data_IF_627148536720
#
_entry.id   IF_627148536720
#
_cell.length_a   1.000
_cell.length_b   1.000
_cell.length_c   1.000
_cell.angle_alpha   90.00
_cell.angle_beta   90.00
_cell.angle_gamma   90.00
#
_symmetry.space_group_name_H-M   'P 1'
#
loop_
_entity.id
_entity.type
_entity.pdbx_description
1 polymer ?
#
# COMPACT_ATOMS: atom_id res chain seq x y z
N UNK A 1 -11.04 -20.87 20.92
CA UNK A 1 -9.70 -20.80 22.14
C UNK A 1 -8.71 -19.58 21.71
N UNK A 2 -8.51 -18.80 22.67
CA UNK A 2 -7.65 -17.67 21.99
C UNK A 2 -6.35 -17.94 22.25
N UNK A 3 -5.97 -18.33 21.43
CA UNK A 3 -3.99 -18.55 21.25
C UNK A 3 -3.59 -17.51 22.29
N UNK A 4 -2.88 -17.57 23.19
CA UNK A 4 -2.36 -17.25 24.33
C UNK A 4 -0.45 -16.79 23.83
N UNK A 5 0.07 -15.79 23.27
CA UNK A 5 1.08 -15.14 23.28
C UNK A 5 2.02 -15.60 24.19
N UNK A 6 1.87 -15.54 25.38
CA UNK A 6 3.03 -14.99 26.35
C UNK A 6 4.00 -16.28 26.92
N UNK A 7 3.45 -17.82 26.69
CA UNK A 7 4.12 -18.84 26.86
C UNK A 7 5.63 -19.55 25.98
N UNK A 8 6.05 -18.27 25.42
CA UNK A 8 7.61 -19.06 25.11
C UNK A 8 8.50 -18.93 25.60
N UNK A 9 9.47 -19.34 26.02
CA UNK A 9 10.78 -18.88 26.52
C UNK A 9 11.81 -18.17 26.07
N UNK A 10 12.09 -16.75 27.30
CA UNK A 10 12.54 -15.79 25.98
C UNK A 10 14.27 -16.27 26.61
N UNK A 11 14.75 -17.43 26.16
CA UNK A 11 16.09 -17.75 26.19
C UNK A 11 16.96 -17.76 24.76
N UNK A 12 16.65 -17.41 23.81
CA UNK A 12 17.52 -17.24 22.37
C UNK A 12 17.52 -16.29 22.43
N UNK A 13 19.06 -15.54 22.60
CA UNK A 13 19.37 -14.26 21.40
C UNK A 13 19.70 -14.73 20.13
N UNK A 14 19.22 -13.33 19.93
CA UNK A 14 18.85 -13.44 18.10
C UNK A 14 19.79 -14.21 17.08
N UNK A 15 19.51 -15.07 16.62
CA UNK A 15 20.72 -16.19 15.30
C UNK A 15 21.60 -15.30 15.03
N UNK A 16 21.50 -14.23 14.41
CA UNK A 16 22.78 -13.17 13.82
C UNK A 16 23.91 -13.02 15.30
N UNK A 17 23.68 -12.89 16.31
CA UNK A 17 24.54 -12.69 17.18
C UNK A 17 25.44 -13.83 17.61
N UNK A 18 25.18 -15.16 17.19
CA UNK A 18 26.26 -15.85 17.58
C UNK A 18 27.13 -16.24 15.79
N UNK A 19 26.54 -15.90 14.65
CA UNK A 19 26.77 -15.18 13.52
C UNK A 19 28.24 -14.33 13.52
N UNK A 20 28.11 -12.78 14.54
CA UNK A 20 28.69 -11.89 14.38
C UNK A 20 30.39 -12.28 14.73
N UNK A 21 29.98 -13.56 16.26
CA UNK A 21 31.54 -13.62 16.69
C UNK A 21 32.10 -14.56 15.18
N UNK A 22 31.52 -15.68 14.93
CA UNK A 22 31.25 -16.53 13.53
C UNK A 22 32.28 -15.65 12.53
N UNK A 23 31.63 -14.97 11.91
CA UNK A 23 32.55 -13.72 10.47
C UNK A 23 33.33 -13.03 11.08
N UNK A 24 33.39 -12.49 12.34
CA UNK A 24 34.41 -11.88 13.18
C UNK A 24 35.52 -12.66 13.27
N UNK A 25 35.66 -13.97 14.08
CA UNK A 25 36.64 -14.51 14.01
C UNK A 25 37.16 -14.96 12.72
N UNK A 26 36.69 -15.53 11.76
CA UNK A 26 36.94 -16.29 10.31
C UNK A 26 37.93 -14.72 9.91
N UNK A 27 37.22 -13.69 9.74
CA UNK A 27 37.41 -12.95 9.59
C UNK A 27 38.94 -12.05 10.31
N UNK A 28 39.08 -12.20 10.94
CA UNK A 28 39.89 -11.67 12.34
C UNK A 28 40.87 -13.05 11.69
N UNK A 29 41.27 -14.47 11.77
CA UNK A 29 41.60 -15.34 11.53
C UNK A 29 42.70 -14.92 10.23
N UNK A 30 41.78 -14.87 8.69
CA UNK A 30 42.22 -14.49 7.58
C UNK A 30 43.00 -13.41 7.31
N UNK A 31 42.71 -11.75 8.36
CA UNK A 31 43.59 -11.28 8.10
C UNK A 31 44.66 -11.14 9.10
N UNK A 32 44.87 -12.06 10.19
CA UNK A 32 45.93 -12.20 10.93
C UNK A 32 46.97 -13.06 10.31
N UNK A 33 46.25 -14.20 9.28
CA UNK A 33 47.53 -15.22 8.47
C UNK A 33 48.26 -14.63 7.90
N UNK A 34 47.01 -13.44 6.59
CA UNK A 34 47.92 -12.84 5.79
C UNK A 34 48.37 -11.87 6.22
N UNK A 35 48.51 -11.14 7.37
CA UNK A 35 49.44 -9.82 7.82
C UNK A 35 50.67 -10.85 8.54
N UNK A 36 50.57 -11.89 9.24
CA UNK A 36 51.91 -12.42 9.60
C UNK A 36 52.46 -13.18 8.43
N UNK A 37 52.41 -13.50 7.45
CA UNK A 37 52.94 -13.74 6.02
C UNK A 37 53.98 -12.69 5.56
N UNK A 38 53.09 -11.74 5.42
CA UNK A 38 53.61 -10.23 4.88
C UNK A 38 54.66 -9.73 5.86
N UNK A 39 54.47 -9.89 7.31
CA UNK A 39 55.51 -9.60 8.47
C UNK A 39 56.73 -10.24 8.38
N UNK A 40 56.19 -11.94 8.28
CA UNK A 40 57.54 -12.81 8.19
C UNK A 40 58.60 -12.56 6.73
N UNK A 41 58.15 -12.21 5.45
CA UNK A 41 58.56 -11.68 4.32
C UNK A 41 59.13 -10.28 4.38
N UNK A 42 58.88 -9.66 5.00
CA UNK A 42 59.52 -8.16 5.29
C UNK A 42 60.84 -8.02 6.17
N UNK A 43 60.21 -8.41 7.48
CA UNK A 43 61.35 -9.20 8.14
C UNK A 43 62.41 -10.20 7.63
N UNK A 44 62.32 -10.61 7.08
CA UNK A 44 63.45 -11.58 5.96
C UNK A 44 64.06 -10.59 4.83
N UNK A 45 63.39 -10.02 4.15
CA UNK A 45 63.88 -8.95 3.63
C UNK A 45 64.70 -7.79 4.24
N UNK A 46 64.02 -7.53 5.23
CA UNK A 46 65.08 -6.31 5.83
C UNK A 46 66.08 -6.73 6.46
N UNK A 47 66.32 -8.26 7.25
CA UNK A 47 67.68 -8.83 7.52
C UNK A 47 68.73 -9.01 6.31
N UNK A 48 68.24 -9.76 5.28
CA UNK A 48 68.88 -9.85 4.05
C UNK A 48 70.01 -8.90 3.42
N UNK A 49 69.15 -6.97 3.45
CA UNK A 49 69.32 -6.11 2.93
C UNK A 49 70.37 -5.37 4.22
N UNK A 50 69.79 -5.52 5.28
CA UNK A 50 70.72 -5.05 6.57
C UNK A 50 71.61 -5.71 6.85
N UNK A 51 72.03 -7.08 6.39
CA UNK A 51 73.32 -7.55 6.97
C UNK A 51 74.46 -7.55 5.94
N UNK A 52 73.73 -6.91 4.41
CA UNK A 52 74.30 -7.33 3.29
C UNK A 52 75.28 -5.75 3.27
N UNK A 53 74.53 -4.92 4.14
CA UNK A 53 75.38 -3.11 3.77
C UNK A 53 75.76 -2.42 5.15
N UNK A 54 75.70 -3.05 6.12
CA UNK A 54 76.37 -2.49 6.94
C UNK A 54 76.74 -3.75 8.22
N UNK A 55 78.03 -3.98 8.37
CA UNK A 55 78.40 -5.06 9.15
C UNK A 55 78.49 -4.67 10.76
N UNK A 56 78.57 -3.43 10.50
CA UNK A 56 79.08 -3.23 12.30
C UNK A 56 78.11 -2.57 13.08
N UNK A 57 76.79 -2.98 12.57
CA UNK A 57 75.42 -2.91 13.62
C UNK A 57 75.39 -3.84 14.78
N UNK A 58 75.00 -3.82 16.01
CA UNK A 58 75.50 -4.30 17.61
C UNK A 58 74.24 -5.74 16.77
N UNK A 59 73.92 -6.97 16.97
CA UNK A 59 73.03 -7.53 17.08
C UNK A 59 71.80 -6.98 17.76
N UNK A 60 71.78 -6.33 18.45
CA UNK A 60 70.21 -5.69 19.24
C UNK A 60 69.85 -5.09 18.70
N UNK A 61 70.49 -4.06 17.66
CA UNK A 61 69.26 -3.49 17.05
C UNK A 61 69.23 -4.13 15.68
N UNK A 62 69.89 -4.84 15.28
CA UNK A 62 69.01 -6.10 14.32
C UNK A 62 68.24 -6.62 14.46
N UNK A 63 67.71 -6.87 15.86
CA UNK A 63 66.55 -7.41 16.44
C UNK A 63 65.87 -6.80 16.65
N UNK A 64 65.75 -5.08 16.81
CA UNK A 64 65.06 -4.33 17.30
C UNK A 64 64.64 -4.26 15.90
N UNK A 65 65.15 -3.79 14.90
CA UNK A 65 64.72 -3.24 13.41
C UNK A 65 63.65 -4.63 13.11
N UNK A 66 63.94 -5.97 12.94
CA UNK A 66 63.63 -7.25 12.67
C UNK A 66 62.43 -7.60 13.18
N UNK A 67 62.04 -7.30 14.58
CA UNK A 67 61.18 -7.65 15.21
C UNK A 67 59.80 -6.24 15.64
N UNK A 68 60.85 -5.26 15.38
CA UNK A 68 60.16 -3.81 15.96
C UNK A 68 58.92 -3.51 15.06
N UNK A 69 59.81 -3.29 13.96
CA UNK A 69 58.83 -2.82 12.59
C UNK A 69 57.84 -3.80 12.38
N UNK A 70 57.58 -4.88 12.17
CA UNK A 70 56.69 -6.00 11.78
C UNK A 70 55.74 -6.02 12.91
N UNK A 71 56.04 -5.55 14.60
CA UNK A 71 55.10 -6.02 15.29
C UNK A 71 54.31 -4.46 15.16
N UNK A 72 54.80 -3.13 15.04
CA UNK A 72 54.50 -1.96 14.76
C UNK A 72 53.35 -1.82 13.90
N UNK A 73 53.84 -2.93 12.62
CA UNK A 73 53.01 -2.58 11.48
C UNK A 73 51.59 -3.74 12.05
N UNK A 74 52.00 -5.04 12.62
CA UNK A 74 50.69 -5.68 13.07
C UNK A 74 49.63 -4.92 13.68
N UNK A 75 49.80 -3.91 14.76
CA UNK A 75 48.78 -3.22 15.43
C UNK A 75 48.14 -1.90 14.97
N UNK A 76 49.49 -1.57 13.79
CA UNK A 76 48.31 -0.97 13.25
C UNK A 76 47.39 -1.53 11.95
N UNK A 77 47.93 -2.49 11.44
CA UNK A 77 46.89 -2.86 10.66
C UNK A 77 45.71 -3.93 11.63
N UNK A 78 46.13 -4.04 12.32
CA UNK A 78 44.97 -4.54 13.81
C UNK A 78 43.52 -3.73 14.17
N UNK A 79 44.33 -2.17 14.29
CA UNK A 79 43.85 -1.36 14.97
C UNK A 79 42.51 -0.50 13.50
N UNK A 80 43.02 -1.14 12.30
CA UNK A 80 42.29 -0.20 10.91
C UNK A 80 42.04 -1.69 10.39
N UNK A 81 42.15 -2.85 10.79
CA UNK A 81 41.33 -3.98 10.04
C UNK A 81 40.38 -3.86 11.24
N UNK A 82 40.15 -3.49 12.93
CA UNK A 82 39.09 -3.30 13.30
C UNK A 82 38.03 -2.25 13.32
N UNK A 83 38.97 -0.88 12.77
CA UNK A 83 37.97 0.45 12.78
C UNK A 83 37.13 -0.22 11.27
N UNK A 84 37.58 -1.03 10.59
CA UNK A 84 36.54 -0.86 9.30
C UNK A 84 35.68 -1.54 8.89
N UNK A 85 35.96 -3.12 9.67
CA UNK A 85 35.34 -3.93 10.81
C UNK A 85 33.79 -3.55 11.24
N UNK A 86 34.04 -2.59 12.44
CA UNK A 86 32.82 -1.62 13.01
C UNK A 86 32.09 -0.37 11.68
N UNK A 87 33.09 -0.09 10.81
CA UNK A 87 32.62 0.99 10.27
C UNK A 87 31.49 0.51 8.99
N UNK A 88 32.19 -1.08 8.67
CA UNK A 88 31.44 -1.84 7.42
C UNK A 88 30.50 -2.98 7.66
N UNK A 89 31.32 -3.89 8.56
CA UNK A 89 30.64 -5.34 8.47
C UNK A 89 29.30 -5.39 9.89
N UNK A 90 29.63 -4.50 10.63
CA UNK A 90 28.16 -4.48 11.47
C UNK A 90 26.75 -4.31 10.82
N UNK A 91 26.80 -3.09 10.43
CA UNK A 91 25.73 -2.11 9.84
C UNK A 91 25.21 -3.46 8.33
N UNK A 92 25.96 -3.80 7.93
CA UNK A 92 25.92 -4.76 6.43
C UNK A 92 25.00 -6.19 7.73
N UNK A 93 25.65 -6.64 8.59
CA UNK A 93 24.63 -7.72 9.15
C UNK A 93 23.45 -7.22 10.25
N UNK A 94 23.44 -5.84 10.76
CA UNK A 94 22.07 -5.68 10.90
C UNK A 94 21.14 -5.26 9.64
N UNK A 95 21.79 -5.00 8.86
CA UNK A 95 20.48 -4.82 7.20
C UNK A 95 20.05 -6.70 7.00
N UNK A 96 21.06 -7.34 6.95
CA UNK A 96 20.83 -9.28 6.96
C UNK A 96 19.60 -9.38 8.27
N UNK A 97 19.75 -8.97 9.39
CA UNK A 97 19.28 -9.80 10.31
C UNK A 97 17.88 -8.57 10.24
N UNK A 98 17.85 -7.69 9.93
CA UNK A 98 16.46 -6.84 9.86
C UNK A 98 15.36 -7.11 8.68
N UNK A 99 16.36 -8.06 7.64
CA UNK A 99 15.84 -8.37 6.04
C UNK A 99 14.77 -9.59 6.97
N UNK A 100 15.50 -10.59 7.41
CA UNK A 100 15.34 -11.87 8.10
C UNK A 100 14.43 -11.45 8.70
N UNK A 101 14.12 -10.75 9.88
CA UNK A 101 13.29 -10.07 10.83
C UNK A 101 11.90 -9.79 10.09
N UNK A 102 12.01 -9.27 8.74
CA UNK A 102 10.93 -8.55 7.46
C UNK A 102 10.35 -10.13 7.25
N UNK A 103 11.76 -10.76 6.62
CA UNK A 103 10.93 -12.15 6.05
C UNK A 103 9.56 -12.89 7.05
N UNK A 104 9.83 -12.95 8.49
CA UNK A 104 9.20 -13.31 9.16
C UNK A 104 7.83 -12.88 10.04
N UNK A 105 7.88 -11.63 9.02
CA UNK A 105 6.38 -10.83 9.21
C UNK A 105 7.03 -9.75 10.41
N UNK A 106 7.99 -9.51 11.02
CA UNK A 106 8.04 -8.73 11.70
C UNK A 106 8.47 -7.18 10.92
N UNK A 107 7.84 -6.39 10.80
CA UNK A 107 7.75 -5.43 10.23
C UNK A 107 8.38 -4.12 11.37
N UNK A 108 8.02 -4.00 12.87
CA UNK A 108 8.38 -3.22 13.21
C UNK A 108 10.02 -3.08 13.45
N UNK A 109 10.73 -3.70 13.04
CA UNK A 109 11.98 -3.59 12.74
C UNK A 109 12.54 -2.19 12.06
N UNK A 110 13.55 -1.70 12.21
CA UNK A 110 14.11 -0.22 11.83
C UNK A 110 15.54 -0.03 11.81
N UNK A 111 16.46 -0.05 11.04
CA UNK A 111 17.83 0.47 10.94
C UNK A 111 18.22 1.52 11.77
N UNK A 112 19.36 1.41 12.18
CA UNK A 112 20.08 2.95 12.67
C UNK A 112 20.36 4.04 11.74
N UNK A 113 20.13 5.64 11.54
CA UNK A 113 20.39 5.78 10.54
C UNK A 113 21.53 7.08 11.15
N UNK A 114 21.79 6.45 12.06
CA UNK A 114 23.28 7.16 12.72
C UNK A 114 25.04 7.25 11.69
N UNK A 115 24.76 6.37 10.23
CA UNK A 115 25.31 6.31 9.75
C UNK A 115 25.56 7.87 8.72
N UNK A 116 26.58 8.32 8.66
CA UNK A 116 26.66 9.92 7.30
C UNK A 116 27.44 9.18 6.81
N UNK A 117 27.00 8.60 4.82
CA UNK A 117 27.33 8.23 3.84
C UNK A 117 26.33 7.56 3.87
N UNK A 118 27.04 6.51 2.69
CA UNK A 118 26.29 5.73 1.60
C UNK A 118 25.42 4.31 2.36
N UNK A 119 25.61 4.08 3.40
CA UNK A 119 25.32 3.00 4.60
C UNK A 119 23.94 3.63 5.37
N UNK A 120 24.20 5.01 5.55
CA UNK A 120 23.03 5.66 6.18
C UNK A 120 21.92 6.10 4.91
N UNK A 121 22.39 6.26 3.87
CA UNK A 121 21.24 6.54 2.75
C UNK A 121 20.82 5.28 2.33
N UNK A 122 21.08 4.01 2.57
CA UNK A 122 20.57 2.70 3.24
C UNK A 122 19.74 2.74 3.84
N UNK A 123 19.71 2.62 5.10
CA UNK A 123 19.61 2.88 6.14
C UNK A 123 17.90 3.35 6.36
N UNK A 124 18.12 4.47 5.47
CA UNK A 124 16.95 5.42 5.40
C UNK A 124 16.27 4.65 4.36
N UNK A 125 16.95 4.57 2.88
CA UNK A 125 15.44 3.79 1.96
C UNK A 125 14.90 2.49 2.49
N UNK A 126 16.04 1.82 3.47
CA UNK A 126 15.34 0.87 4.06
C UNK A 126 14.12 0.48 4.76
N UNK A 127 14.26 1.76 5.37
CA UNK A 127 13.62 2.08 6.50
C UNK A 127 12.37 2.53 6.29
N UNK A 128 12.25 3.71 4.71
CA UNK A 128 10.66 3.85 3.86
C UNK A 128 10.43 2.68 3.61
N UNK A 129 10.80 1.56 2.88
CA UNK A 129 10.62 0.73 2.11
C UNK A 129 9.70 -0.47 3.32
N UNK A 130 9.72 -0.24 4.93
CA UNK A 130 9.49 -1.00 5.65
C UNK A 130 7.84 -0.77 6.04
N UNK A 131 8.83 1.08 6.33
CA UNK A 131 7.27 1.72 6.46
C UNK A 131 6.31 1.55 5.37
N UNK A 132 5.99 1.42 4.17
CA UNK A 132 5.15 1.47 3.48
C UNK A 132 5.31 -0.11 3.04
N UNK A 133 5.78 -0.76 3.45
CA UNK A 133 5.14 -2.31 3.93
C UNK A 133 3.93 -2.21 5.17
N UNK A 134 4.74 -1.92 6.16
CA UNK A 134 3.88 -1.89 7.19
C UNK A 134 2.49 -1.74 7.35
N UNK A 135 2.50 -0.02 6.18
CA UNK A 135 1.16 0.44 5.91
C UNK A 135 0.45 -0.56 4.98
N UNK A 136 0.85 -0.68 3.93
CA UNK A 136 0.08 -1.93 3.26
C UNK A 136 -0.65 -3.29 3.92
N UNK A 137 0.29 -3.47 5.32
CA UNK A 137 -0.26 -4.86 5.75
C UNK A 137 -1.38 -4.36 6.70
N UNK A 138 -1.53 -3.16 7.06
CA UNK A 138 -2.68 -2.47 8.23
C UNK A 138 -3.58 -2.26 7.45
N UNK A 139 -3.63 -1.75 6.03
CA UNK A 139 -4.55 -1.55 5.51
C UNK A 139 -5.41 -2.31 5.12
N UNK A 140 -4.39 -3.69 4.44
CA UNK A 140 -5.29 -4.77 4.07
C UNK A 140 -5.80 -6.13 5.41
N UNK A 141 -5.25 -5.35 6.86
CA UNK A 141 -5.55 -6.06 7.49
C UNK A 141 -7.43 -5.36 8.41
N UNK A 142 -7.04 -3.82 7.93
CA UNK A 142 -8.12 -2.87 8.51
C UNK A 142 -9.26 -3.56 6.98
N UNK A 143 -9.34 -3.73 5.93
CA UNK A 143 -9.77 -4.29 4.96
C UNK A 143 -10.56 -5.42 4.95
N UNK A 144 -10.03 -6.37 5.51
CA UNK A 144 -10.04 -7.65 6.41
C UNK A 144 -11.41 -7.81 6.90
N UNK A 145 -11.36 -6.63 7.42
CA UNK A 145 -12.24 -6.51 9.25
C UNK A 145 -13.44 -5.87 8.76
N UNK A 146 -13.22 -4.88 7.67
CA UNK A 146 -14.42 -3.99 7.51
C UNK A 146 -15.58 -4.96 6.55
N UNK A 147 -14.53 -5.98 5.82
CA UNK A 147 -15.12 -6.73 5.35
C UNK A 147 -16.46 -7.72 5.97
N UNK A 148 -15.49 -8.55 7.03
CA UNK A 148 -16.36 -8.98 7.59
C UNK A 148 -17.52 -8.32 8.20
N UNK A 149 -16.93 -7.13 8.90
CA UNK A 149 -18.17 -6.26 9.41
C UNK A 149 -19.54 -6.22 8.38
N UNK A 150 -19.27 -6.01 7.52
CA UNK A 150 -20.27 -5.09 6.21
C UNK A 150 -20.73 -6.77 5.72
N UNK A 151 -20.03 -7.70 5.54
CA UNK A 151 -21.09 -8.88 5.72
C UNK A 151 -21.85 -9.76 6.23
N UNK A 152 -21.23 -9.08 7.41
CA UNK A 152 -21.99 -9.69 9.01
C UNK A 152 -23.66 -9.21 8.72
N UNK A 153 -23.75 -8.64 8.77
CA UNK A 153 -24.50 -7.26 9.56
C UNK A 153 -25.80 -7.69 8.34
N UNK A 154 -25.97 -7.94 7.00
CA UNK A 154 -26.89 -8.03 5.95
C UNK A 154 -27.40 -10.14 6.34
N UNK A 155 -26.19 -10.41 6.67
CA UNK A 155 -26.41 -11.89 6.88
C UNK A 155 -27.47 -12.16 8.09
N UNK A 156 -27.27 -11.60 9.00
CA UNK A 156 -27.83 -11.43 10.41
C UNK A 156 -29.15 -10.99 10.31
N UNK A 157 -29.60 -9.76 9.73
CA UNK A 157 -30.42 -9.56 9.03
C UNK A 157 -31.36 -10.32 8.37
N UNK A 158 -31.04 -11.07 7.31
CA UNK A 158 -31.42 -12.28 6.69
C UNK A 158 -31.52 -13.56 7.18
N UNK A 159 -30.97 -13.67 8.58
CA UNK A 159 -30.93 -15.30 9.09
C UNK A 159 -31.96 -14.47 10.59
N UNK A 160 -31.91 -13.17 11.11
CA UNK A 160 -32.96 -13.03 11.96
C UNK A 160 -34.76 -12.99 11.37
N UNK A 161 -34.44 -12.21 9.83
CA UNK A 161 -35.65 -12.53 9.80
C UNK A 161 -36.36 -14.34 9.38
N UNK A 162 -35.95 -14.90 8.64
CA UNK A 162 -36.15 -15.93 8.05
C UNK A 162 -36.18 -17.23 9.62
N UNK A 163 -35.55 -16.77 11.03
CA UNK A 163 -35.64 -17.38 12.30
C UNK A 163 -37.06 -16.75 12.84
N UNK A 164 -37.18 -15.55 12.49
CA UNK A 164 -38.50 -14.84 12.95
C UNK A 164 -39.93 -15.66 12.67
N UNK A 165 -39.20 -15.77 11.09
CA UNK A 165 -40.89 -16.35 9.81
C UNK A 165 -41.04 -17.71 10.48
N UNK A 166 -40.15 -18.58 11.29
CA UNK A 166 -39.67 -19.71 10.99
C UNK A 166 -40.82 -19.99 12.98
N UNK A 167 -40.11 -19.35 13.88
CA UNK A 167 -40.77 -19.06 15.22
C UNK A 167 -42.27 -18.39 15.17
N UNK A 168 -42.48 -18.29 14.15
CA UNK A 168 -43.93 -17.51 14.19
C UNK A 168 -44.05 -16.18 14.98
N UNK A 169 -42.95 -15.38 14.67
CA UNK A 169 -42.87 -14.06 15.31
C UNK A 169 -43.39 -13.27 14.64
N UNK A 170 -43.08 -13.47 13.30
CA UNK A 170 -43.19 -12.28 11.60
C UNK A 170 -43.98 -13.44 11.08
N UNK A 171 -44.86 -12.48 10.48
CA UNK A 171 -45.92 -12.98 9.49
C UNK A 171 -45.30 -12.88 8.51
N UNK A 172 -45.28 -14.45 7.27
CA UNK A 172 -44.61 -14.41 6.13
C UNK A 172 -45.30 -13.58 5.40
N UNK A 173 -45.67 -12.43 5.01
CA UNK A 173 -46.02 -11.46 4.43
C UNK A 173 -45.15 -11.14 2.92
N UNK A 174 -46.02 -10.50 2.05
CA UNK A 174 -45.14 -10.32 0.93
C UNK A 174 -44.05 -9.35 1.61
N UNK A 175 -44.51 -8.29 1.88
CA UNK A 175 -43.16 -7.42 2.85
C UNK A 175 -42.21 -8.25 3.08
N UNK A 176 -42.33 -9.01 4.29
CA UNK A 176 -40.79 -9.51 5.08
C UNK A 176 -39.92 -9.97 3.87
N UNK A 177 -40.83 -10.52 3.33
CA UNK A 177 -40.11 -11.99 2.35
C UNK A 177 -39.31 -10.55 1.23
N UNK A 178 -39.61 -9.78 0.75
CA UNK A 178 -39.04 -8.72 -0.38
C UNK A 178 -37.87 -8.08 0.69
N UNK A 179 -38.00 -7.93 1.77
CA UNK A 179 -37.50 -6.75 2.88
C UNK A 179 -35.57 -8.12 2.86
N UNK A 180 -36.54 -9.93 3.20
CA UNK A 180 -35.10 -10.29 3.08
C UNK A 180 -34.11 -10.61 1.74
N UNK A 181 -35.42 -10.40 0.86
CA UNK A 181 -34.76 -10.11 -0.68
C UNK A 181 -33.38 -9.56 -1.11
N UNK A 182 -33.92 -8.08 -0.43
CA UNK A 182 -32.99 -6.80 -0.86
C UNK A 182 -32.20 -7.25 -0.34
N UNK A 183 -31.61 -7.52 1.22
CA UNK A 183 -31.01 -7.87 2.02
C UNK A 183 -29.68 -9.21 1.60
N UNK A 184 -30.75 -9.82 1.06
CA UNK A 184 -30.26 -10.57 0.12
C UNK A 184 -28.80 -10.48 -0.91
N UNK A 185 -29.57 -9.53 -2.30
CA UNK A 185 -29.37 -8.81 -3.17
C UNK A 185 -28.32 -7.55 -2.92
N UNK A 186 -27.88 -6.83 -1.37
CA UNK A 186 -27.34 -6.28 -1.30
C UNK A 186 -26.01 -6.92 -1.34
N UNK A 187 -25.94 -8.73 -0.63
CA UNK A 187 -25.30 -9.02 0.18
C UNK A 187 -24.40 -9.63 -1.31
N UNK A 188 -25.23 -10.01 -2.64
CA UNK A 188 -24.93 -10.60 -3.82
C UNK A 188 -23.67 -9.27 -4.34
N UNK A 189 -24.19 -8.19 -4.19
CA UNK A 189 -23.63 -6.96 -4.89
C UNK A 189 -22.07 -6.42 -4.08
N UNK A 190 -22.21 -6.64 -3.03
CA UNK A 190 -21.19 -6.66 -2.05
C UNK A 190 -20.11 -7.72 -2.31
N UNK A 191 -20.49 -8.72 -2.83
CA UNK A 191 -19.23 -10.04 -2.96
C UNK A 191 -19.19 -9.23 -4.37
N UNK A 192 -19.66 -9.17 -5.37
CA UNK A 192 -19.43 -8.55 -6.88
C UNK A 192 -18.53 -7.60 -6.76
N UNK A 193 -18.73 -6.82 -5.84
CA UNK A 193 -17.67 -5.57 -5.64
C UNK A 193 -16.79 -6.01 -5.37
N UNK A 194 -16.51 -6.66 -4.27
CA UNK A 194 -14.97 -7.04 -3.67
C UNK A 194 -14.30 -8.14 -4.67
N UNK A 195 -14.99 -8.81 -5.56
CA UNK A 195 -14.38 -9.63 -6.56
C UNK A 195 -13.66 -8.45 -7.79
N UNK A 196 -14.14 -7.76 -8.12
CA UNK A 196 -14.08 -6.55 -8.94
C UNK A 196 -12.91 -5.85 -8.51
N UNK A 197 -12.95 -5.43 -7.28
CA UNK A 197 -11.80 -4.90 -6.68
C UNK A 197 -10.35 -5.55 -6.38
N UNK A 198 -10.97 -6.62 -6.08
CA UNK A 198 -9.49 -8.09 -5.75
C UNK A 198 -8.69 -7.84 -7.22
N UNK A 199 -9.75 -8.33 -8.22
CA UNK A 199 -9.15 -8.32 -9.91
C UNK A 199 -8.57 -7.00 -10.55
N UNK A 200 -8.95 -6.13 -10.03
CA UNK A 200 -8.67 -4.74 -10.19
C UNK A 200 -7.55 -4.23 -9.94
N UNK A 201 -6.81 -4.54 -8.20
CA UNK A 201 -5.91 -4.30 -7.38
C UNK A 201 -4.56 -5.65 -7.98
N UNK A 202 -5.24 -6.83 -8.64
CA UNK A 202 -4.34 -7.57 -8.91
C UNK A 202 -3.88 -7.02 -10.54
N UNK A 203 -4.37 -6.42 -11.12
CA UNK A 203 -4.07 -5.77 -12.61
C UNK A 203 -4.85 -6.83 -13.33
N UNK A 204 -5.70 -7.71 -12.74
CA UNK A 204 -6.05 -9.02 -13.54
C UNK A 204 -7.45 -9.03 -13.63
N UNK A 205 -8.00 -7.53 -14.22
CA UNK A 205 -9.01 -7.36 -14.22
C UNK A 205 -9.43 -7.31 -16.28
N UNK A 206 -10.51 -8.22 -16.17
CA UNK A 206 -10.49 -8.72 -17.60
C UNK A 206 -11.65 -7.25 -17.96
N UNK A 207 -11.22 -6.48 -19.20
CA UNK A 207 -11.50 -5.27 -20.06
C UNK A 207 -12.12 -6.04 -21.37
N UNK A 208 -12.97 -5.85 -21.57
CA UNK A 208 -13.89 -5.93 -22.80
C UNK A 208 -14.05 -4.58 -23.61
N UNK A 209 -13.26 -3.82 -24.20
CA UNK A 209 -13.19 -2.61 -25.02
C UNK A 209 -14.30 -2.94 -26.19
N UNK A 210 -14.79 -1.77 -26.73
CA UNK A 210 -15.74 -1.91 -27.90
C UNK A 210 -15.55 -0.52 -27.82
N UNK A 211 -15.90 0.15 -29.36
CA UNK A 211 -16.28 1.21 -29.55
C UNK A 211 -17.70 1.61 -29.12
N UNK A 212 -17.83 2.87 -28.99
CA UNK A 212 -19.28 3.50 -28.71
C UNK A 212 -19.10 4.81 -28.59
N UNK A 213 -20.26 6.03 -29.01
CA UNK A 213 -20.46 7.27 -28.92
C UNK A 213 -20.52 7.61 -27.38
N UNK A 214 -19.31 7.90 -27.23
CA UNK A 214 -19.43 8.76 -25.61
C UNK A 214 -21.31 9.68 -25.13
N UNK A 215 -21.69 10.13 -25.74
CA UNK A 215 -23.42 10.39 -25.53
C UNK A 215 -23.86 9.42 -24.94
N UNK A 216 -24.33 8.04 -25.96
CA UNK A 216 -24.70 7.12 -25.71
C UNK A 216 -24.41 6.50 -24.53
N UNK A 217 -23.11 6.77 -24.13
CA UNK A 217 -22.99 6.05 -22.27
C UNK A 217 -23.37 7.04 -21.24
N UNK A 218 -23.17 8.52 -21.60
CA UNK A 218 -24.15 9.07 -21.04
C UNK A 218 -25.52 9.07 -20.64
N UNK A 219 -26.40 9.36 -21.96
CA UNK A 219 -27.56 8.91 -21.70
C UNK A 219 -28.10 7.61 -21.23
N UNK A 220 -27.30 6.83 -20.72
CA UNK A 220 -27.53 5.16 -20.43
C UNK A 220 -27.37 5.34 -19.13
N UNK A 221 -26.26 5.87 -19.06
CA UNK A 221 -26.39 6.39 -17.31
C UNK A 221 -27.19 6.93 -16.75
N UNK A 222 -27.44 8.19 -17.50
CA UNK A 222 -28.64 9.12 -16.62
C UNK A 222 -30.29 8.52 -16.66
N UNK A 223 -30.48 8.18 -17.51
CA UNK A 223 -31.55 7.33 -18.01
C UNK A 223 -32.20 6.57 -16.30
N UNK A 224 -31.54 6.07 -15.94
CA UNK A 224 -31.73 4.81 -14.68
C UNK A 224 -31.57 5.48 -13.27
N UNK A 225 -31.54 7.01 -13.37
CA UNK A 225 -31.76 7.80 -12.47
C UNK A 225 -32.65 9.14 -12.44
N UNK A 226 -33.25 9.24 -13.88
CA UNK A 226 -34.24 10.01 -13.71
C UNK A 226 -35.39 10.43 -13.27
N UNK A 227 -35.81 8.83 -13.09
CA UNK A 227 -36.58 9.06 -11.90
C UNK A 227 -36.35 8.87 -10.25
N UNK A 228 -35.67 8.68 -10.28
CA UNK A 228 -35.24 8.72 -8.78
C UNK A 228 -34.64 10.27 -8.44
N UNK A 229 -34.40 11.09 -9.15
CA UNK A 229 -34.24 12.45 -8.96
C UNK A 229 -35.57 13.43 -9.05
N UNK A 230 -36.19 12.88 -9.84
CA UNK A 230 -37.44 13.44 -9.78
C UNK A 230 -38.56 13.61 -8.16
N UNK A 231 -38.46 12.19 -7.91
CA UNK A 231 -38.65 11.59 -6.65
C UNK A 231 -38.17 12.41 -5.50
N UNK A 232 -36.74 12.83 -5.68
CA UNK A 232 -36.28 13.67 -4.77
C UNK A 232 -36.51 15.23 -5.04
N UNK A 233 -36.81 15.55 -6.09
CA UNK A 233 -36.95 17.23 -6.58
C UNK A 233 -35.45 17.71 -6.68
N UNK A 234 -34.60 16.84 -7.01
CA UNK A 234 -33.29 17.19 -7.55
C UNK A 234 -33.08 17.48 -9.18
N UNK A 235 -32.68 18.58 -9.67
CA UNK A 235 -32.79 18.69 -11.71
C UNK A 235 -31.27 17.57 -11.86
N UNK A 236 -31.78 16.60 -12.68
CA UNK A 236 -30.58 15.92 -13.10
C UNK A 236 -30.69 16.82 -15.04
N UNK A 237 -29.10 17.12 -15.11
CA UNK A 237 -28.90 17.68 -16.40
C UNK A 237 -27.37 16.66 -17.21
N UNK A 238 -27.83 16.21 -18.28
CA UNK A 238 -26.99 15.87 -19.18
C UNK A 238 -26.01 16.30 -20.05
N UNK A 239 -24.74 16.92 -20.25
CA UNK A 239 -24.27 17.78 -21.06
C UNK A 239 -23.28 16.84 -21.90
N UNK A 240 -23.32 15.84 -23.27
CA UNK A 240 -22.69 15.67 -24.07
C UNK A 240 -21.84 16.88 -25.40
N UNK A 241 -20.57 16.42 -25.56
CA UNK A 241 -20.60 17.49 -26.29
C UNK A 241 -20.81 16.87 -27.40
N UNK A 242 -20.75 17.81 -28.87
CA UNK A 242 -21.20 17.63 -30.05
C UNK A 242 -20.12 18.15 -31.32
N UNK A 243 -19.36 17.80 -32.22
CA UNK A 243 -19.93 15.89 -32.17
C UNK A 243 -19.81 15.48 -30.75
N UNK A 244 -20.01 14.22 -30.39
CA UNK A 244 -20.02 13.26 -29.72
C UNK A 244 -18.85 11.89 -30.45
N UNK A 245 -17.48 12.41 -29.75
CA UNK A 245 -16.34 11.93 -29.73
C UNK A 245 -16.92 9.86 -29.70
N UNK A 246 -16.09 9.13 -30.66
CA UNK A 246 -16.10 7.57 -30.41
C UNK A 246 -14.69 7.46 -29.22
N UNK A 247 -15.17 6.86 -28.52
CA UNK A 247 -14.06 6.11 -27.33
C UNK A 247 -13.78 4.53 -27.56
N UNK A 248 -12.95 4.12 -27.37
CA UNK A 248 -12.29 2.36 -26.77
C UNK A 248 -12.54 2.50 -25.45
N UNK A 249 -13.81 1.74 -25.33
CA UNK A 249 -13.38 1.36 -23.77
C UNK A 249 -14.22 -0.08 -23.40
N UNK A 250 -14.14 0.31 -22.19
CA UNK A 250 -15.45 -1.45 -21.38
C UNK A 250 -16.57 -0.66 -20.87
N UNK A 251 -17.81 -0.49 -22.20
CA UNK A 251 -19.35 -0.01 -21.99
C UNK A 251 -19.13 -0.36 -20.45
N UNK A 252 -19.57 -1.57 -20.14
CA UNK A 252 -20.49 -2.18 -18.80
C UNK A 252 -19.59 -1.88 -17.45
N UNK A 253 -18.29 -1.52 -17.59
CA UNK A 253 -17.60 -1.04 -16.61
C UNK A 253 -17.60 0.64 -16.30
N UNK A 254 -17.74 1.50 -17.35
CA UNK A 254 -17.69 2.96 -17.48
C UNK A 254 -19.02 3.02 -17.05
N UNK A 255 -20.37 2.04 -17.61
CA UNK A 255 -21.73 2.59 -16.87
C UNK A 255 -21.62 2.10 -15.78
N UNK A 256 -20.79 1.64 -15.08
CA UNK A 256 -21.31 1.21 -13.54
C UNK A 256 -20.24 2.22 -12.93
N UNK A 257 -19.16 2.89 -13.04
CA UNK A 257 -18.47 4.51 -13.17
C UNK A 257 -19.12 5.12 -13.17
N UNK A 258 -20.36 5.40 -13.97
CA UNK A 258 -20.98 6.63 -13.96
C UNK A 258 -22.22 6.37 -12.82
N UNK A 259 -22.98 5.60 -12.97
CA UNK A 259 -23.95 4.86 -11.81
C UNK A 259 -23.30 4.85 -10.33
N UNK A 260 -21.94 4.61 -10.41
CA UNK A 260 -21.49 4.91 -8.79
C UNK A 260 -21.33 6.64 -8.59
N UNK A 261 -21.11 7.24 -9.33
CA UNK A 261 -20.58 8.63 -9.30
C UNK A 261 -22.29 9.57 -9.20
N UNK A 262 -23.31 9.18 -9.83
CA UNK A 262 -24.42 9.71 -9.88
C UNK A 262 -25.10 9.25 -8.92
N UNK A 263 -24.75 7.98 -8.59
CA UNK A 263 -26.16 7.31 -7.12
C UNK A 263 -25.81 8.75 -5.53
N UNK A 264 -24.06 8.49 -5.56
CA UNK A 264 -23.22 8.92 -4.64
C UNK A 264 -23.75 11.15 -4.89
N UNK A 265 -23.79 11.15 -5.88
CA UNK A 265 -24.39 12.95 -5.94
C UNK A 265 -25.66 12.83 -5.47
N UNK A 266 -26.80 11.59 -6.23
CA UNK A 266 -27.99 12.21 -6.16
C UNK A 266 -28.26 11.92 -3.77
N UNK A 267 -27.42 11.20 -3.43
CA UNK A 267 -27.63 10.67 -2.29
C UNK A 267 -27.36 12.03 -1.09
N UNK A 268 -25.82 12.63 -2.10
CA UNK A 268 -25.49 14.02 -1.15
C UNK A 268 -26.40 15.28 -1.71
N UNK A 269 -27.74 15.29 -2.96
CA UNK A 269 -27.86 16.45 -2.93
C UNK A 269 -29.09 16.75 -2.52
N UNK A 270 -29.20 18.02 -1.97
CA UNK A 270 -30.79 17.82 -1.16
C UNK A 270 -31.41 18.33 -2.30
N UNK A 271 -32.98 18.45 -1.78
CA UNK A 271 -33.79 19.13 -2.57
C UNK A 271 -33.57 20.19 -3.25
N UNK A 272 -34.63 20.66 -4.31
CA UNK A 272 -33.83 21.46 -5.24
C UNK A 272 -32.50 22.30 -5.66
N UNK A 273 -32.01 21.18 -5.40
CA UNK A 273 -30.42 20.90 -5.41
C UNK A 273 -29.98 20.32 -7.29
N UNK A 274 -28.97 20.61 -7.93
CA UNK A 274 -28.74 20.16 -9.04
C UNK A 274 -27.41 19.18 -9.45
N UNK A 275 -27.72 17.72 -10.43
CA UNK A 275 -26.72 16.97 -10.56
C UNK A 275 -26.59 16.89 -12.44
N UNK A 276 -25.31 17.45 -12.56
CA UNK A 276 -24.54 17.50 -14.02
C UNK A 276 -23.40 16.61 -14.41
N UNK A 277 -23.92 15.99 -15.19
CA UNK A 277 -23.04 14.69 -15.92
C UNK A 277 -22.84 15.44 -17.49
N UNK A 278 -21.53 15.66 -17.35
CA UNK A 278 -20.77 16.32 -18.04
C UNK A 278 -19.66 15.59 -18.89
N UNK A 279 -19.61 16.31 -20.07
CA UNK A 279 -18.27 15.26 -20.82
C UNK A 279 -17.94 16.37 -21.93
N UNK A 280 -16.29 16.14 -22.09
CA UNK A 280 -15.60 17.01 -23.19
C UNK A 280 -14.45 16.27 -23.73
N UNK A 281 -14.37 16.69 -25.13
CA UNK A 281 -13.10 16.42 -25.44
C UNK A 281 -11.95 16.92 -24.79
N UNK A 282 -10.97 16.13 -24.92
CA UNK A 282 -9.45 16.71 -24.43
C UNK A 282 -8.14 16.48 -25.60
N UNK A 283 -7.41 16.90 -25.12
CA UNK A 283 -6.00 16.61 -25.51
C UNK A 283 -5.66 15.28 -26.48
N UNK A 284 -5.63 14.46 -25.03
CA UNK A 284 -5.16 13.01 -25.36
C UNK A 284 -6.29 11.88 -25.22
N UNK A 285 -7.54 12.30 -24.87
CA UNK A 285 -9.05 11.66 -24.10
C UNK A 285 -9.88 12.33 -24.02
N UNK A 286 -10.98 11.86 -23.34
CA UNK A 286 -11.77 12.58 -22.77
C UNK A 286 -12.22 12.51 -21.55
N UNK A 287 -12.84 13.85 -20.82
CA UNK A 287 -12.99 13.83 -19.53
C UNK A 287 -14.42 14.06 -19.26
N UNK A 288 -14.78 13.46 -18.43
CA UNK A 288 -16.44 13.04 -17.91
C UNK A 288 -16.45 13.79 -16.21
N UNK A 289 -17.19 14.40 -16.13
CA UNK A 289 -17.30 15.05 -14.83
C UNK A 289 -19.06 14.96 -14.33
N UNK A 290 -18.68 14.47 -13.31
CA UNK A 290 -19.95 14.65 -12.50
C UNK A 290 -20.60 15.37 -11.25
N UNK A 291 -20.76 16.59 -11.41
CA UNK A 291 -20.90 17.55 -10.31
C UNK A 291 -22.32 17.49 -9.43
N UNK A 292 -22.55 17.81 -7.88
CA UNK A 292 -23.27 17.77 -7.54
C UNK A 292 -23.50 19.26 -6.72
N UNK A 293 -24.48 20.11 -6.37
CA UNK A 293 -24.41 21.17 -5.43
C UNK A 293 -25.11 20.40 -4.07
N UNK A 294 -24.60 19.35 -3.27
CA UNK A 294 -24.62 19.09 -2.14
C UNK A 294 -23.89 19.34 -0.91
N UNK A 295 -24.13 18.83 -0.11
CA UNK A 295 -23.32 19.04 1.12
C UNK A 295 -21.59 19.61 1.39
N UNK A 296 -21.66 18.91 -0.05
CA UNK A 296 -19.47 18.76 -0.26
C UNK A 296 -18.98 17.57 1.03
N UNK A 297 -17.60 17.84 0.50
CA UNK A 297 -16.91 16.56 1.33
C UNK A 297 -15.94 18.10 2.06
N UNK A 298 -15.69 17.80 3.31
CA UNK A 298 -14.64 18.20 4.30
C UNK A 298 -13.10 18.35 3.54
N UNK A 299 -12.19 18.68 3.50
CA UNK A 299 -10.75 19.04 2.91
C UNK A 299 -9.97 17.60 3.44
N UNK A 300 -10.21 17.63 5.08
CA UNK A 300 -9.26 16.65 5.56
C UNK A 300 -10.29 15.19 4.94
N UNK A 301 -10.92 14.91 4.36
CA UNK A 301 -11.25 13.94 3.97
C UNK A 301 -11.08 13.35 2.52
N UNK A 302 -10.90 14.65 1.38
CA UNK A 302 -10.89 14.33 0.23
C UNK A 302 -9.39 13.54 0.37
N UNK A 303 -8.65 13.01 0.77
CA UNK A 303 -7.77 12.43 0.47
C UNK A 303 -7.88 11.13 0.62
N UNK A 304 -9.38 10.61 1.36
CA UNK A 304 -9.43 9.36 1.93
C UNK A 304 -10.83 8.79 1.10
N UNK A 305 -11.38 9.68 0.23
CA UNK A 305 -12.90 9.39 0.00
C UNK A 305 -12.74 8.15 -1.14
N UNK A 306 -11.25 7.90 -1.94
CA UNK A 306 -11.49 6.49 -2.36
C UNK A 306 -11.03 5.19 -1.68
N UNK A 307 -10.58 5.39 -0.51
CA UNK A 307 -10.54 4.27 0.32
C UNK A 307 -11.56 3.21 0.59
N UNK A 308 -10.91 2.23 0.38
CA UNK A 308 -12.34 0.90 0.85
C UNK A 308 -12.63 1.59 2.44
N UNK A 309 -13.76 1.27 1.98
CA UNK A 309 -15.07 0.97 3.17
C UNK A 309 -15.01 2.87 4.54
N UNK A 310 -14.32 3.54 3.20
CA UNK A 310 -14.83 5.02 3.86
C UNK A 310 -15.95 6.02 3.64
N UNK A 311 -15.85 6.16 4.29
CA UNK A 311 -17.52 7.11 4.82
C UNK A 311 -17.30 8.12 5.95
N UNK A 312 -17.59 9.44 5.67
CA UNK A 312 -17.59 10.62 5.86
C UNK A 312 -18.08 10.64 7.55
N UNK A 313 -19.39 10.26 7.68
CA UNK A 313 -19.67 10.02 9.28
C UNK A 313 -19.92 8.52 9.71
N UNK A 314 -19.05 8.42 10.58
CA UNK A 314 -19.14 6.86 10.80
C UNK A 314 -20.60 6.74 11.89
N UNK A 315 -20.98 7.87 12.34
CA UNK A 315 -22.17 8.11 13.60
C UNK A 315 -23.42 7.57 12.51
N UNK A 316 -23.54 7.97 11.19
CA UNK A 316 -25.14 7.91 10.63
C UNK A 316 -25.61 6.55 10.18
N UNK A 317 -27.11 6.14 10.71
CA UNK A 317 -27.24 4.82 10.39
C UNK A 317 -26.94 4.42 8.76
N UNK A 318 -26.82 3.18 8.70
CA UNK A 318 -27.11 2.81 7.43
C UNK A 318 -28.22 3.46 6.63
N UNK A 319 -28.11 4.48 5.56
CA UNK A 319 -28.95 5.11 4.70
C UNK A 319 -28.35 3.27 3.64
N UNK A 320 -29.85 3.22 2.75
CA UNK A 320 -29.85 2.32 1.97
C UNK A 320 -28.64 2.07 0.88
N UNK A 321 -27.77 0.79 0.90
CA UNK A 321 -27.31 0.72 -0.47
C UNK A 321 -25.58 1.50 -0.07
N UNK A 322 -25.00 2.26 1.13
CA UNK A 322 -23.62 2.67 0.70
C UNK A 322 -22.70 1.51 1.55
N UNK A 323 -22.23 0.47 1.05
CA UNK A 323 -21.08 -0.12 1.35
C UNK A 323 -19.52 0.59 1.09
N UNK A 324 -19.18 2.07 0.85
CA UNK A 324 -17.98 2.46 0.96
C UNK A 324 -16.97 2.08 0.15
N UNK A 325 -17.52 1.30 -0.85
CA UNK A 325 -16.56 0.56 -1.94
C UNK A 325 -17.03 1.45 -3.22
N UNK A 326 -17.84 1.83 -3.67
CA UNK A 326 -18.07 2.66 -5.26
C UNK A 326 -17.06 3.33 -5.28
N UNK A 327 -16.88 4.49 -4.29
CA UNK A 327 -15.81 5.12 -5.09
C UNK A 327 -14.29 4.37 -5.16
N UNK A 328 -13.89 3.35 -4.37
CA UNK A 328 -12.75 2.47 -4.47
C UNK A 328 -12.83 1.84 -5.43
N UNK A 329 -14.17 1.40 -6.13
CA UNK A 329 -14.29 0.60 -7.09
C UNK A 329 -14.18 1.78 -9.02
N UNK A 330 -14.74 2.64 -8.68
CA UNK A 330 -14.88 3.43 -9.28
C UNK A 330 -13.31 3.96 -9.72
N UNK A 331 -12.43 4.42 -8.76
CA UNK A 331 -11.21 4.77 -8.81
C UNK A 331 -10.59 3.35 -9.63
N UNK A 332 -10.50 2.37 -9.44
CA UNK A 332 -9.75 1.12 -9.66
C UNK A 332 -9.99 0.64 -11.45
N UNK A 333 -11.80 0.88 -11.57
CA UNK A 333 -11.90 0.58 -12.66
C UNK A 333 -11.43 1.46 -14.08
N UNK A 334 -11.35 2.76 -13.53
CA UNK A 334 -10.93 4.00 -13.95
C UNK A 334 -9.39 4.16 -14.33
N UNK A 335 -8.96 3.72 -13.19
CA UNK A 335 -7.03 3.14 -13.43
C UNK A 335 -6.94 1.45 -14.13
N UNK A 336 -7.66 0.98 -14.57
CA UNK A 336 -8.17 -0.25 -15.65
C UNK A 336 -7.96 0.36 -16.88
N UNK A 337 -8.89 1.35 -17.12
CA UNK A 337 -8.60 2.14 -18.67
C UNK A 337 -7.58 2.58 -18.56
N UNK A 338 -6.24 2.97 -17.87
CA UNK A 338 -5.16 3.63 -18.56
C UNK A 338 -5.59 5.40 -17.96
N UNK A 339 -6.84 5.61 -17.19
CA UNK A 339 -7.33 6.53 -17.24
C UNK A 339 -7.21 7.26 -15.66
N UNK A 340 -7.35 8.55 -14.87
CA UNK A 340 -7.34 9.31 -14.02
C UNK A 340 -8.21 9.40 -13.22
N UNK A 341 -8.70 9.38 -11.94
CA UNK A 341 -9.76 10.34 -11.48
C UNK A 341 -9.59 11.24 -10.21
N UNK A 342 -9.88 12.36 -10.39
CA UNK A 342 -10.15 13.43 -9.17
C UNK A 342 -11.63 13.87 -8.91
N UNK A 343 -11.53 14.93 -7.19
CA UNK A 343 -12.44 14.49 -6.88
C UNK A 343 -11.64 16.80 -6.27
N UNK A 344 -12.84 17.39 -6.39
CA UNK A 344 -12.97 18.59 -5.81
C UNK A 344 -13.95 19.10 -5.07
N UNK A 345 -14.34 19.42 -3.95
CA UNK A 345 -15.05 19.91 -3.00
C UNK A 345 -14.80 21.40 -2.26
N UNK A 346 -16.26 21.57 -2.23
CA UNK A 346 -16.24 22.83 -1.13
C UNK A 346 -17.63 22.31 -0.22
N UNK A 347 -17.08 22.78 1.50
CA UNK A 347 -18.73 21.83 2.08
C UNK A 347 -19.29 23.33 2.08
N UNK A 348 -20.54 22.27 1.74
CA UNK A 348 -22.19 23.41 1.47
C UNK A 348 -22.04 24.00 0.19
N UNK A 349 -21.48 23.22 -0.62
CA UNK A 349 -21.21 24.09 -2.21
C UNK A 349 -21.82 22.60 -3.19
N UNK A 350 -20.80 21.16 -2.63
CA UNK A 350 -20.92 20.38 -3.27
C UNK A 350 -19.89 19.71 -3.86
N UNK A 351 -19.93 18.97 -4.73
CA UNK A 351 -18.55 18.13 -4.80
C UNK A 351 -18.45 17.56 -6.64
N UNK A 352 -17.29 17.57 -6.66
CA UNK A 352 -17.24 17.25 -8.52
C UNK A 352 -15.86 16.07 -8.70
N UNK A 353 -16.60 15.48 -9.56
CA UNK A 353 -15.69 14.54 -9.47
C UNK A 353 -15.15 14.52 -11.02
N UNK A 354 -13.98 14.26 -11.45
CA UNK A 354 -13.67 14.41 -13.18
C UNK A 354 -12.69 13.29 -13.08
N UNK A 355 -13.06 12.58 -14.75
CA UNK A 355 -12.46 11.38 -15.03
C UNK A 355 -11.98 11.50 -16.28
N UNK A 356 -10.50 10.92 -16.38
CA UNK A 356 -10.48 11.32 -18.14
C UNK A 356 -9.35 10.00 -17.86
N UNK A 357 -10.08 9.42 -19.37
CA UNK A 357 -9.74 8.35 -20.35
C UNK A 357 -8.90 9.23 -21.26
N UNK A 358 -8.09 7.67 -21.68
CA UNK A 358 -6.82 7.90 -22.75
C UNK A 358 -8.17 8.03 -24.26
N UNK A 359 -7.71 8.73 -25.30
CA UNK A 359 -8.19 8.15 -26.81
C UNK A 359 -8.60 6.81 -27.38
#
# INVERSE_FOLDING_TARGET
MPYNWQDHPRHFGPPWARNRRFIFRRFAMIFGSISIFFLTAIGIILYLVFSQTNPDYSPATLLAVICGVPLAFMLAASLVGGLAFRRLGTPFADIMSATDAIARGNLSVRLRENNRGPLGNLARRFNNMVAELERAEQQRRNMTADIAHELRTPLHIIQGNLEGILDGVYEPTAENITDTLDETRLLARLVDDLQTLSLAEAGQLPLHPTRFLLADLLADAADGFESRAAAQNVDLHVEAPAPSPEISADYDRLNQVLTNLLSNALRHTNANGQVTLHAEAIQDGVRITVSDTGTGIPPEDLPYIFDCFWRGDKSRPRTEGSSGLGLAITRQLVLAHGGAISAESELGVGATFSIELPA
#
